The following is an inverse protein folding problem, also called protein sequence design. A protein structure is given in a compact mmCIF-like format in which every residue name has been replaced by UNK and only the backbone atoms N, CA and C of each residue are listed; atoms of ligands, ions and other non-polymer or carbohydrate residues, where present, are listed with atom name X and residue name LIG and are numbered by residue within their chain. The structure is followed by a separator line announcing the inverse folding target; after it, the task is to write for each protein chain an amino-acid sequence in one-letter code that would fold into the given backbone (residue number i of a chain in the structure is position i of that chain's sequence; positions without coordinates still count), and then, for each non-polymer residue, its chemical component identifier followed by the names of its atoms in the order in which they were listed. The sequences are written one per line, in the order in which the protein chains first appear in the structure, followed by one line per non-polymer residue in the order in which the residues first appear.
data_IF_804151410629
#
_entry.id   IF_804151410629
#
_cell.length_a   1.000
_cell.length_b   1.000
_cell.length_c   1.000
_cell.angle_alpha   90.00
_cell.angle_beta   90.00
_cell.angle_gamma   90.00
#
_symmetry.space_group_name_H-M   'P 1'
#
loop_
_entity.id
_entity.type
_entity.pdbx_description
1 polymer ?
#
# COMPACT_ATOMS: atom_id res chain seq x y z
N UNK A 1 -6.24 5.68 16.07
CA UNK A 1 -5.51 4.62 15.61
C UNK A 1 -5.28 3.19 15.99
N UNK A 2 -6.30 2.34 15.29
CA UNK A 2 -6.44 0.93 15.84
C UNK A 2 -5.25 0.24 15.61
N UNK A 3 -4.64 -0.49 16.10
CA UNK A 3 -3.90 -1.89 15.33
C UNK A 3 -4.06 -2.74 14.30
N UNK A 4 -3.16 -2.53 13.69
CA UNK A 4 -3.09 -3.23 12.08
C UNK A 4 -2.66 -4.47 12.53
N UNK A 5 -4.01 -5.34 12.54
CA UNK A 5 -3.39 -6.76 12.22
C UNK A 5 -3.19 -7.38 10.97
N UNK A 6 -3.36 -6.84 9.71
CA UNK A 6 -2.82 -7.07 8.49
C UNK A 6 -3.43 -6.29 7.44
N UNK A 7 -2.24 -6.01 6.25
CA UNK A 7 -3.26 -5.24 5.24
C UNK A 7 -2.80 -5.60 4.17
N UNK A 8 -3.42 -5.50 3.16
CA UNK A 8 -2.96 -6.04 1.77
C UNK A 8 -3.24 -4.54 0.50
N UNK A 9 -2.24 -4.66 -0.50
CA UNK A 9 -2.61 -4.21 -1.08
C UNK A 9 -2.82 -4.24 -2.70
N UNK A 10 -3.48 -3.32 -3.29
CA UNK A 10 -3.52 -3.61 -4.89
C UNK A 10 -2.72 -2.59 -5.45
N UNK A 11 -1.81 -2.78 -6.51
CA UNK A 11 -1.23 -1.43 -7.11
C UNK A 11 -1.93 -1.70 -8.41
N UNK A 12 -1.88 -0.78 -9.42
CA UNK A 12 -2.47 -0.62 -11.00
C UNK A 12 -1.27 0.24 -11.32
N UNK A 13 -0.41 -0.47 -12.26
CA UNK A 13 0.57 0.68 -12.48
C UNK A 13 0.36 0.59 -14.27
N UNK A 14 0.79 1.86 -14.66
CA UNK A 14 0.68 2.98 -15.52
C UNK A 14 1.70 2.72 -17.14
N UNK A 15 1.73 3.73 -17.59
CA UNK A 15 2.93 3.62 -18.84
C UNK A 15 4.67 3.28 -18.16
N UNK A 16 4.98 3.52 -16.99
CA UNK A 16 6.63 3.42 -16.60
C UNK A 16 5.87 2.12 -15.06
N UNK A 17 6.96 0.93 -15.24
CA UNK A 17 7.03 0.64 -14.52
C UNK A 17 8.18 -0.48 -14.85
N UNK A 18 8.42 -0.91 -12.84
CA UNK A 18 9.91 -2.09 -13.08
C UNK A 18 9.99 -3.25 -12.77
N UNK A 19 10.35 -4.00 -13.42
CA UNK A 19 10.64 -5.47 -12.93
C UNK A 19 11.11 -5.35 -11.37
N UNK A 20 10.93 -5.10 -10.37
CA UNK A 20 11.63 -5.44 -9.15
C UNK A 20 10.72 -5.57 -8.08
N UNK A 21 11.41 -6.24 -7.12
CA UNK A 21 10.34 -6.05 -5.99
C UNK A 21 9.97 -4.94 -5.43
N UNK A 22 8.47 -4.65 -4.27
CA UNK A 22 7.81 -4.06 -4.33
C UNK A 22 7.76 -3.64 -2.87
N UNK A 23 8.07 -2.71 -2.12
CA UNK A 23 9.04 -2.38 -0.92
C UNK A 23 7.91 -1.38 0.26
N UNK A 24 7.72 -1.85 1.37
CA UNK A 24 6.87 -1.03 1.98
C UNK A 24 7.48 -0.48 3.14
N UNK A 25 7.42 0.67 3.80
CA UNK A 25 7.93 1.37 5.18
C UNK A 25 6.76 1.32 6.18
N UNK A 26 6.84 0.73 7.21
CA UNK A 26 5.86 0.55 8.19
C UNK A 26 7.09 1.29 9.43
N UNK A 27 6.54 2.20 10.32
CA UNK A 27 7.39 2.66 11.03
C UNK A 27 8.53 2.69 11.09
N UNK A 28 8.94 3.32 10.08
CA UNK A 28 10.71 3.86 9.65
C UNK A 28 11.28 2.27 9.09
N UNK A 29 10.84 0.92 8.98
CA UNK A 29 11.56 0.08 8.64
C UNK A 29 10.44 -0.67 7.58
N UNK A 30 11.52 -0.32 6.66
CA UNK A 30 11.55 -0.86 5.20
C UNK A 30 11.32 -2.47 4.77
N UNK A 31 10.15 -2.99 4.48
CA UNK A 31 10.35 -4.40 4.37
C UNK A 31 9.68 -4.53 2.95
N UNK A 32 9.33 -6.14 2.23
CA UNK A 32 9.19 -6.83 0.85
C UNK A 32 7.56 -7.36 1.25
N UNK A 33 6.50 -7.18 0.45
CA UNK A 33 5.44 -7.57 0.96
C UNK A 33 5.65 -9.55 0.60
N UNK A 34 4.78 -10.01 1.20
CA UNK A 34 4.27 -11.47 1.26
C UNK A 34 2.96 -11.65 0.11
N UNK A 35 3.26 -13.41 -0.24
CA UNK A 35 2.16 -13.64 -0.95
C UNK A 35 2.03 -12.86 -2.04
N UNK A 36 3.00 -12.31 -2.85
CA UNK A 36 2.81 -11.42 -4.03
C UNK A 36 2.12 -12.78 -5.28
N UNK A 37 1.37 -11.77 -6.22
CA UNK A 37 1.28 -11.74 -7.25
C UNK A 37 1.18 -10.84 -8.39
N UNK A 38 1.50 -11.49 -9.46
CA UNK A 38 1.45 -10.42 -10.47
C UNK A 38 2.95 -9.52 -10.67
N UNK A 39 2.75 -8.44 -11.11
CA UNK A 39 4.57 -7.62 -11.27
C UNK A 39 3.96 -5.73 -11.27
N UNK A 40 5.00 -5.33 -10.89
CA UNK A 40 5.06 -3.20 -10.62
C UNK A 40 5.88 -3.45 -12.16
N UNK A 41 5.58 -4.57 -12.91
CA UNK A 41 6.14 -3.65 -14.62
C UNK A 41 4.67 -2.77 -14.98
N UNK A 42 5.29 -2.32 -16.49
CA UNK A 42 4.42 -0.97 -16.84
C UNK A 42 2.98 -1.89 -17.64
N UNK A 43 2.28 -1.62 -17.24
CA UNK A 43 0.58 -1.83 -17.33
C UNK A 43 -0.12 -3.10 -16.75
N UNK A 44 0.68 -3.28 -15.80
CA UNK A 44 0.55 -4.64 -15.03
C UNK A 44 -0.23 -4.49 -13.45
N UNK A 45 -0.41 -5.07 -12.67
CA UNK A 45 -1.02 -5.79 -11.65
C UNK A 45 -0.22 -6.17 -10.68
N UNK A 46 0.00 -5.73 -9.44
CA UNK A 46 0.88 -5.97 -8.12
C UNK A 46 -0.31 -5.92 -7.13
N UNK A 47 -0.04 -7.45 -6.98
CA UNK A 47 -0.83 -7.62 -5.43
C UNK A 47 -0.09 -8.09 -4.47
N UNK A 48 -0.09 -7.53 -3.01
CA UNK A 48 0.94 -8.10 -2.26
C UNK A 48 0.04 -8.21 -0.22
N UNK A 49 0.29 -8.69 0.16
CA UNK A 49 -0.32 -8.50 2.25
C UNK A 49 1.19 -8.71 2.41
N UNK A 50 0.78 -8.31 3.94
CA UNK A 50 1.61 -8.27 5.12
C UNK A 50 1.05 -8.52 6.33
N UNK A 51 1.35 -9.36 7.59
CA UNK A 51 1.19 -9.37 8.97
C UNK A 51 1.99 -8.46 9.60
N UNK A 52 1.60 -7.76 10.16
CA UNK A 52 1.83 -6.48 10.85
C UNK A 52 1.79 -6.76 12.69
N UNK A 53 0.70 -6.93 13.04
CA UNK A 53 0.36 -6.98 14.18
C UNK A 53 1.19 -6.12 14.79
N UNK A 54 0.73 -4.58 14.59
CA UNK A 54 0.98 -3.23 15.36
C UNK A 54 -0.13 -2.41 14.78
N UNK A 55 0.60 -0.84 15.78
CA UNK A 55 0.03 0.31 15.50
C UNK A 55 0.97 1.22 14.82
N UNK A 56 0.21 1.57 13.55
CA UNK A 56 1.07 2.70 12.23
C UNK A 56 0.67 3.75 12.68
N UNK A 57 2.23 4.36 12.96
CA UNK A 57 2.58 5.43 12.85
C UNK A 57 3.10 6.20 11.77
N UNK A 58 3.21 5.50 10.70
CA UNK A 58 3.73 5.30 9.51
C UNK A 58 3.59 3.83 8.38
N UNK A 59 2.58 4.40 7.35
CA UNK A 59 3.32 3.12 5.90
C UNK A 59 2.57 3.92 5.15
N UNK A 60 3.76 3.71 4.04
CA UNK A 60 4.15 4.37 3.24
C UNK A 60 4.64 2.56 2.14
N UNK A 61 4.35 3.47 0.55
CA UNK A 61 4.80 2.35 -0.71
C UNK A 61 5.71 3.40 -1.12
N UNK A 62 6.88 2.50 -0.74
CA UNK A 62 8.12 2.56 -1.55
C UNK A 62 8.68 2.86 -2.91
N UNK A 63 8.70 3.85 -3.89
CA UNK A 63 9.12 4.07 -5.04
C UNK A 63 9.91 2.64 -5.21
N UNK A 64 10.63 2.39 -6.71
CA UNK A 64 11.25 1.25 -6.97
C UNK A 64 12.98 2.05 -6.67
N UNK A 65 13.92 0.56 -6.32
CA UNK A 65 15.05 1.14 -6.66
C UNK A 65 15.83 1.77 -7.69
N UNK A 66 15.17 2.19 -8.51
CA UNK A 66 15.79 2.47 -10.14
C UNK A 66 14.63 3.03 -11.14
N UNK A 67 14.43 3.95 -11.16
CA UNK A 67 13.64 4.72 -12.53
C UNK A 67 12.28 5.04 -11.98
N UNK A 68 11.27 4.60 -12.31
CA UNK A 68 9.77 4.99 -11.93
C UNK A 68 8.89 4.10 -12.36
N UNK A 69 7.70 4.25 -11.46
CA UNK A 69 6.36 3.96 -11.45
C UNK A 69 5.67 5.03 -11.74
N UNK A 70 4.90 4.93 -12.76
CA UNK A 70 4.00 5.78 -12.55
C UNK A 70 2.46 4.61 -12.33
N UNK A 71 1.99 4.91 -11.36
CA UNK A 71 0.44 4.10 -11.00
C UNK A 71 -0.60 5.09 -10.99
N UNK A 72 -1.36 4.24 -11.52
CA UNK A 72 -2.46 4.60 -11.89
C UNK A 72 -3.33 4.86 -10.92
N UNK A 73 -3.39 3.84 -9.85
CA UNK A 73 -4.44 3.77 -8.32
C UNK A 73 -3.60 2.41 -7.65
N UNK A 74 -4.28 2.93 -6.43
CA UNK A 74 -3.81 1.92 -5.61
C UNK A 74 -4.86 1.63 -4.31
N UNK A 75 -5.29 0.29 -4.23
CA UNK A 75 -6.22 -0.27 -3.41
C UNK A 75 -5.70 -0.68 -1.93
N UNK A 76 -6.50 -0.21 -1.26
CA UNK A 76 -5.75 -0.89 0.51
C UNK A 76 -6.71 -1.16 1.40
N UNK A 77 -6.75 -2.82 1.34
CA UNK A 77 -7.49 -3.57 2.29
C UNK A 77 -7.09 -3.14 3.98
N UNK A 78 -7.56 -2.88 4.77
CA UNK A 78 -6.94 -2.66 6.04
C UNK A 78 -7.87 -4.09 7.00
N UNK A 79 -7.18 -4.96 7.76
CA UNK A 79 -8.19 -5.63 8.94
C UNK A 79 -7.48 -5.07 10.52
N UNK A 80 -8.02 -4.04 10.97
CA UNK A 80 -7.31 -3.16 12.13
C UNK A 80 -8.23 -4.18 13.09
N UNK A 81 -7.45 -4.17 14.56
CA UNK A 81 -8.42 -4.66 15.52
C UNK A 81 -9.40 -3.99 16.53
N UNK A 82 -10.89 -4.91 16.47
CA UNK A 82 -11.54 -4.73 17.00
C UNK A 82 -12.14 -3.41 15.65
N UNK A 83 -12.14 -3.35 14.40
CA UNK A 83 -12.71 -2.41 12.90
C UNK A 83 -13.26 -3.72 12.43
N UNK A 84 -14.11 -3.64 11.47
CA UNK A 84 -14.24 -4.16 10.00
C UNK A 84 -12.97 -4.33 9.14
N UNK A 85 -13.04 -5.12 8.62
CA UNK A 85 -12.19 -4.86 7.32
C UNK A 85 -12.68 -3.72 6.44
N UNK A 86 -12.28 -2.91 6.07
CA UNK A 86 -12.25 -1.58 5.45
C UNK A 86 -10.99 -1.23 4.29
N UNK A 87 -11.76 -0.63 2.71
CA UNK A 87 -10.62 -0.66 1.48
C UNK A 87 -10.83 1.17 1.51
N UNK A 88 -9.32 1.39 1.27
CA UNK A 88 -8.97 2.64 0.78
C UNK A 88 -8.30 2.93 -0.20
N UNK A 89 -8.75 3.51 -1.20
CA UNK A 89 -8.41 3.90 -2.53
C UNK A 89 -7.72 5.48 -3.04
N UNK A 90 -6.66 5.32 -3.93
CA UNK A 90 -5.56 6.18 -3.63
C UNK A 90 -5.46 6.87 -5.07
N UNK A 91 -5.61 8.25 -5.84
CA UNK A 91 -5.57 8.01 -7.41
C UNK A 91 -3.87 8.12 -7.62
N UNK A 92 -3.88 8.25 -8.84
CA UNK A 92 -2.66 8.05 -9.17
C UNK A 92 -1.28 8.81 -8.67
N UNK A 93 -0.07 8.68 -8.55
CA UNK A 93 0.85 8.82 -8.64
C UNK A 93 2.63 8.60 -9.06
N UNK A 94 3.06 9.40 -9.22
CA UNK A 94 4.38 9.12 -9.85
C UNK A 94 5.75 8.64 -8.54
N UNK A 95 5.96 7.34 -8.43
CA UNK A 95 7.14 7.43 -7.78
C UNK A 95 8.39 6.70 -8.70
N UNK A 96 9.78 7.38 -7.50
CA UNK A 96 11.31 7.33 -8.18
C UNK A 96 12.08 6.62 -6.69
N UNK A 97 12.80 6.27 -6.93
CA UNK A 97 14.09 6.04 -6.22
C UNK A 97 13.87 7.17 -4.76
N UNK A 98 13.38 8.32 -4.87
CA UNK A 98 13.56 8.89 -3.48
C UNK A 98 12.19 9.35 -2.86
N UNK A 99 11.34 9.02 -3.56
CA UNK A 99 9.96 8.93 -3.23
C UNK A 99 8.85 8.12 -2.63
N UNK A 100 7.96 8.38 -1.55
CA UNK A 100 7.13 7.35 -1.12
C UNK A 100 6.06 7.93 -1.07
N UNK A 101 4.81 6.87 -1.31
CA UNK A 101 3.34 7.70 -0.82
C UNK A 101 2.55 7.06 0.52
N UNK A 102 2.33 7.95 1.14
CA UNK A 102 1.67 7.65 2.30
C UNK A 102 0.41 6.74 1.90
N UNK A 103 0.48 5.53 2.33
CA UNK A 103 -0.74 4.64 1.66
C UNK A 103 -2.36 4.09 2.95
N UNK A 104 -1.62 4.51 4.73
CA UNK A 104 -1.93 4.78 5.67
C UNK A 104 -3.36 5.46 5.57
N UNK A 105 -4.32 4.78 6.41
CA UNK A 105 -5.23 5.64 6.52
C UNK A 105 -6.56 5.17 7.33
N UNK A 106 -6.60 6.01 8.77
CA UNK A 106 -7.74 5.02 10.08
C UNK A 106 -8.98 5.08 9.46
N UNK A 107 -9.57 4.31 9.93
CA UNK A 107 -10.66 3.82 9.58
C UNK A 107 -12.15 4.58 9.04
N UNK A 108 -12.99 4.60 8.13
CA UNK A 108 -13.92 5.41 8.11
C UNK A 108 -14.82 5.58 9.39
N UNK A 109 -14.98 7.04 9.86
CA UNK A 109 -15.77 7.16 11.39
C UNK A 109 -17.33 6.52 10.91
N UNK A 110 -18.13 6.07 11.29
CA UNK A 110 -19.26 4.99 11.31
C UNK A 110 -20.36 6.49 11.62
N UNK A 111 -20.70 6.37 10.24
CA UNK A 111 -21.85 7.17 10.28
C UNK A 111 -22.85 7.21 10.83
N UNK A 112 -23.19 7.87 11.74
CA UNK A 112 -24.42 8.19 12.86
C UNK A 112 -25.55 8.54 11.71
N UNK A 113 -25.96 7.70 11.57
CA UNK A 113 -27.59 7.93 10.74
C UNK A 113 -28.34 8.83 12.39
N UNK A 114 -28.34 10.22 11.57
CA UNK A 114 -29.46 10.85 12.94
C UNK A 114 -31.08 11.18 12.38
#
# INVERSE_FOLDING_TARGET
MPRVNTFKVNVQTGSQGMNEPVYFNFNNHKLEFENVNGSAESGKNFEGDFEVNSFAHSLTLVGPQSGKWDIEKISVEYNCENEKPYTVRFGAVTLDETTEVNIWQDPPVPAIDV
#
